data_IF_955465882408
#
_entry.id   IF_955465882408
#
_cell.length_a   1.000
_cell.length_b   1.000
_cell.length_c   1.000
_cell.angle_alpha   90.00
_cell.angle_beta   90.00
_cell.angle_gamma   90.00
#
_symmetry.space_group_name_H-M   'P 1'
#
loop_
_entity.id
_entity.type
_entity.pdbx_description
1 polymer ?
#
# COMPACT_ATOMS: atom_id res chain seq x y z
N UNK A 1 33.98 21.66 -18.71
CA UNK A 1 33.70 20.64 -18.17
C UNK A 1 32.23 20.84 -18.01
N UNK A 2 31.85 19.63 -18.49
CA UNK A 2 30.30 19.36 -17.56
C UNK A 2 29.64 19.75 -15.97
N UNK A 3 28.99 20.71 -15.66
CA UNK A 3 28.33 20.82 -14.59
C UNK A 3 28.14 19.24 -13.70
N UNK A 4 28.80 18.94 -12.46
CA UNK A 4 28.04 17.77 -11.88
C UNK A 4 26.59 17.73 -11.50
N UNK A 5 26.04 17.00 -12.17
CA UNK A 5 24.41 17.12 -11.69
C UNK A 5 24.16 16.65 -10.09
N UNK A 6 23.23 17.63 -10.04
CA UNK A 6 23.00 17.89 -8.47
C UNK A 6 21.90 16.61 -8.52
N UNK A 7 22.74 15.71 -7.59
CA UNK A 7 21.83 14.66 -6.82
C UNK A 7 20.32 15.48 -5.77
N UNK A 8 19.59 15.10 -6.08
CA UNK A 8 18.59 15.94 -4.87
C UNK A 8 17.68 14.50 -4.47
N UNK A 9 17.57 15.05 -3.32
CA UNK A 9 16.51 13.69 -2.36
C UNK A 9 15.72 13.42 -3.22
N UNK A 10 14.44 13.93 -3.95
CA UNK A 10 13.38 13.30 -4.49
C UNK A 10 14.06 11.96 -5.74
N UNK A 11 15.13 12.75 -6.04
CA UNK A 11 15.92 11.75 -7.50
C UNK A 11 16.23 10.27 -6.65
N UNK A 12 17.03 10.32 -5.28
CA UNK A 12 16.95 9.42 -4.68
C UNK A 12 16.37 8.49 -4.30
N UNK A 13 14.76 9.28 -3.72
CA UNK A 13 13.78 8.41 -3.56
C UNK A 13 13.47 8.00 -4.80
N UNK A 14 13.35 8.03 -6.52
CA UNK A 14 12.89 7.40 -7.84
C UNK A 14 14.12 6.81 -7.43
N UNK A 15 15.89 6.64 -7.22
CA UNK A 15 16.65 5.73 -7.57
C UNK A 15 16.07 4.53 -6.70
N UNK A 16 15.14 4.57 -5.51
CA UNK A 16 15.42 3.79 -4.54
C UNK A 16 13.87 2.56 -5.25
N UNK A 17 12.78 3.52 -5.20
CA UNK A 17 11.88 2.66 -5.97
C UNK A 17 12.12 2.23 -7.15
N UNK A 18 12.77 2.39 -8.17
CA UNK A 18 13.28 1.35 -8.87
C UNK A 18 14.18 0.58 -8.65
N UNK A 19 15.02 0.44 -7.96
CA UNK A 19 15.38 -0.17 -7.39
C UNK A 19 14.79 -1.43 -6.98
N UNK A 20 13.70 -0.86 -6.44
CA UNK A 20 12.61 -2.23 -5.26
C UNK A 20 11.86 -2.97 -6.32
N UNK A 21 11.46 -2.45 -7.90
CA UNK A 21 10.56 -2.53 -9.10
C UNK A 21 11.73 -3.96 -9.16
N UNK A 22 12.76 -2.96 -9.38
CA UNK A 22 13.90 -4.35 -10.07
C UNK A 22 14.69 -5.33 -9.23
N UNK A 23 15.26 -5.18 -8.66
CA UNK A 23 15.66 -6.53 -6.91
C UNK A 23 15.15 -6.72 -6.01
N UNK A 24 14.29 -5.96 -5.79
CA UNK A 24 13.09 -6.21 -4.34
C UNK A 24 13.31 -5.61 -3.09
N UNK A 25 13.01 -5.03 -1.75
CA UNK A 25 13.12 -4.02 -1.04
C UNK A 25 14.15 -4.17 -0.07
N UNK A 26 14.05 -6.25 0.29
CA UNK A 26 14.94 -6.80 0.96
C UNK A 26 16.41 -6.51 0.78
N UNK A 27 16.82 -6.27 -1.04
CA UNK A 27 18.01 -6.26 -1.30
C UNK A 27 18.57 -4.66 -1.20
N UNK A 28 17.52 -3.64 -1.12
CA UNK A 28 18.25 -2.18 -0.49
C UNK A 28 19.59 -2.17 0.13
N UNK A 29 20.27 -1.69 -0.35
CA UNK A 29 21.68 -1.04 0.40
C UNK A 29 22.44 0.33 -0.65
N UNK A 30 22.85 1.15 0.40
CA UNK A 30 23.25 2.59 -0.36
C UNK A 30 24.11 2.02 -1.42
N UNK A 31 25.04 1.22 -1.23
CA UNK A 31 26.14 0.56 -1.99
C UNK A 31 25.36 0.07 -2.96
N UNK A 32 24.52 -0.99 -3.21
CA UNK A 32 24.08 -1.27 -3.96
C UNK A 32 22.71 -0.25 -5.16
N UNK A 33 22.32 0.23 -4.81
CA UNK A 33 21.54 1.54 -5.28
C UNK A 33 22.92 2.38 -6.17
N UNK A 34 23.79 2.65 -5.14
CA UNK A 34 24.78 3.46 -5.87
C UNK A 34 25.27 3.68 -7.05
N UNK A 35 25.81 2.10 -6.92
CA UNK A 35 25.92 1.01 -8.34
C UNK A 35 25.09 1.01 -9.23
N UNK A 36 23.44 0.77 -9.06
CA UNK A 36 22.62 0.95 -9.88
C UNK A 36 22.68 2.13 -10.78
N UNK A 37 22.73 2.87 -10.45
CA UNK A 37 22.86 4.94 -10.93
C UNK A 37 23.93 4.97 -11.09
N UNK A 38 24.80 4.32 -10.82
CA UNK A 38 26.20 5.04 -11.13
C UNK A 38 26.82 6.52 -10.19
N UNK A 39 26.13 6.65 -8.84
CA UNK A 39 26.64 7.78 -8.36
C UNK A 39 27.65 7.20 -6.85
N UNK A 40 28.04 7.80 -6.35
CA UNK A 40 28.35 7.86 -4.66
C UNK A 40 27.67 7.35 -3.78
N UNK A 41 27.65 6.61 -2.74
CA UNK A 41 27.18 6.53 -1.70
C UNK A 41 27.10 7.79 -0.64
N UNK A 42 27.31 8.54 -1.22
CA UNK A 42 27.62 10.14 -0.34
C UNK A 42 26.23 10.64 -0.54
N UNK A 43 25.72 11.43 -1.58
CA UNK A 43 24.28 11.77 -1.69
C UNK A 43 23.30 10.90 -0.80
N UNK A 44 23.53 9.95 -0.32
CA UNK A 44 22.25 9.19 0.15
C UNK A 44 22.26 9.28 1.93
N UNK A 45 23.45 9.66 2.19
CA UNK A 45 23.87 10.31 3.97
C UNK A 45 23.84 11.36 3.23
N UNK A 46 24.09 12.23 2.81
CA UNK A 46 23.63 13.33 2.75
C UNK A 46 22.14 13.87 2.65
N UNK A 47 21.51 12.58 2.67
CA UNK A 47 20.09 12.89 2.07
C UNK A 47 18.98 12.60 3.89
N UNK A 48 19.91 11.59 3.76
CA UNK A 48 19.09 10.63 4.98
C UNK A 48 19.77 10.58 6.23
N UNK A 49 18.87 10.23 7.12
CA UNK A 49 19.55 9.94 8.65
C UNK A 49 20.41 8.64 8.64
N UNK A 50 19.80 7.28 7.86
CA UNK A 50 20.72 6.24 8.06
C UNK A 50 20.03 5.86 6.85
N UNK A 51 20.66 3.93 6.52
CA UNK A 51 19.56 3.24 5.31
C UNK A 51 18.22 3.05 5.90
N UNK A 52 17.86 2.97 7.35
CA UNK A 52 16.53 2.80 8.38
C UNK A 52 15.61 3.72 7.51
N UNK A 53 16.14 4.85 7.59
CA UNK A 53 15.26 6.23 7.29
C UNK A 53 15.27 6.32 6.11
N UNK A 54 15.77 6.33 4.93
CA UNK A 54 15.79 5.97 3.36
C UNK A 54 15.19 4.96 2.85
N UNK A 55 14.91 3.67 3.69
CA UNK A 55 13.90 2.71 3.53
C UNK A 55 12.59 3.25 3.41
N UNK A 56 12.45 3.84 4.81
CA UNK A 56 11.12 4.01 5.24
C UNK A 56 10.87 5.40 4.04
N UNK A 57 11.48 6.27 3.99
CA UNK A 57 10.91 7.68 3.24
C UNK A 57 10.76 6.38 1.60
N UNK A 58 11.59 5.53 1.11
CA UNK A 58 11.24 4.70 0.00
C UNK A 58 9.37 4.52 0.00
N UNK A 59 9.22 3.34 1.32
CA UNK A 59 7.36 3.51 1.38
C UNK A 59 6.41 4.28 1.38
N UNK A 60 7.29 5.40 1.69
CA UNK A 60 6.15 6.77 1.84
C UNK A 60 6.14 7.37 0.29
N UNK A 61 7.25 7.34 -0.53
CA UNK A 61 7.15 7.40 -1.56
C UNK A 61 6.27 6.70 -2.70
N UNK A 62 6.43 5.47 -2.20
CA UNK A 62 5.48 4.50 -2.24
C UNK A 62 4.07 4.93 -2.65
N UNK A 63 3.68 4.92 -1.43
CA UNK A 63 2.16 5.28 -1.01
C UNK A 63 1.66 6.07 -1.64
N UNK A 64 2.40 7.59 -1.70
CA UNK A 64 1.87 9.16 -2.01
C UNK A 64 2.09 8.86 -2.99
N UNK A 65 2.47 8.29 -3.85
CA UNK A 65 2.93 8.89 -5.17
C UNK A 65 2.64 7.76 -6.64
N UNK A 66 2.21 6.35 -6.15
CA UNK A 66 1.94 5.02 -6.83
C UNK A 66 0.80 4.92 -6.32
N UNK A 67 0.57 4.30 -5.18
CA UNK A 67 -0.58 3.10 -4.62
C UNK A 67 -1.83 4.51 -4.20
N UNK A 68 -1.60 5.47 -3.56
CA UNK A 68 -2.44 6.64 -3.73
C UNK A 68 -3.29 7.01 -5.20
N UNK A 69 -2.37 6.46 -6.56
CA UNK A 69 -3.11 7.19 -7.71
C UNK A 69 -3.86 5.85 -8.07
N UNK A 70 -3.39 4.43 -7.69
CA UNK A 70 -4.32 3.40 -7.85
C UNK A 70 -5.80 3.33 -7.21
N UNK A 71 -5.39 3.70 -5.99
CA UNK A 71 -7.05 4.06 -4.96
C UNK A 71 -7.69 4.85 -5.73
N UNK A 72 -7.37 5.86 -6.27
CA UNK A 72 -7.94 6.91 -6.83
C UNK A 72 -8.56 6.43 -8.39
N UNK A 73 -8.26 5.11 -8.89
CA UNK A 73 -9.17 4.58 -9.99
C UNK A 73 -10.62 4.11 -10.11
N UNK A 74 -11.51 4.26 -10.52
CA UNK A 74 -12.37 3.89 -10.12
C UNK A 74 -12.74 2.63 -10.68
N UNK A 75 -13.12 1.72 -10.11
CA UNK A 75 -13.40 0.32 -10.32
C UNK A 75 -14.85 -0.05 -9.68
N UNK A 76 -15.26 0.48 -8.90
CA UNK A 76 -17.20 0.18 -8.71
C UNK A 76 -17.84 1.55 -7.81
N UNK A 77 -18.51 1.63 -7.58
CA UNK A 77 -19.49 2.74 -7.63
C UNK A 77 -19.58 2.83 -5.97
N UNK A 78 -19.34 1.18 -4.86
CA UNK A 78 -19.64 1.73 -3.72
C UNK A 78 -17.74 1.63 -3.20
N UNK A 79 -17.40 2.64 -2.25
CA UNK A 79 -16.24 3.20 -1.99
C UNK A 79 -15.30 1.72 -1.63
N UNK A 80 -16.32 0.86 -0.09
CA UNK A 80 -15.25 0.54 0.26
C UNK A 80 -15.20 -0.74 -0.98
N UNK A 81 -15.71 -1.26 -1.69
CA UNK A 81 -15.58 -1.99 -3.12
C UNK A 81 -14.25 -1.39 -3.86
N UNK A 82 -14.53 -0.58 -4.08
CA UNK A 82 -13.59 0.35 -4.77
C UNK A 82 -12.14 0.40 -4.39
N UNK A 83 -11.77 0.43 -3.70
CA UNK A 83 -10.58 0.93 -2.55
C UNK A 83 -10.03 -0.32 -2.56
N UNK A 84 -11.06 -1.32 -1.97
CA UNK A 84 -10.56 -2.64 -1.86
C UNK A 84 -9.69 -4.13 -3.28
N UNK A 85 -10.61 -3.10 -4.59
CA UNK A 85 -10.25 -3.77 -5.67
C UNK A 85 -9.04 -2.99 -5.97
N UNK A 86 -9.03 -1.70 -6.04
CA UNK A 86 -7.83 -0.69 -6.63
C UNK A 86 -6.81 -1.37 -5.85
N UNK A 87 -6.64 -1.68 -4.11
CA UNK A 87 -5.35 -2.64 -3.57
C UNK A 87 -5.09 -3.88 -4.35
N UNK A 88 -5.94 -4.97 -4.90
CA UNK A 88 -5.65 -5.77 -5.07
C UNK A 88 -4.95 -5.87 -6.88
N UNK A 89 -5.64 -4.62 -7.58
CA UNK A 89 -4.58 -4.29 -8.68
C UNK A 89 -3.72 -3.54 -8.86
N UNK A 90 -3.11 -2.64 -7.32
CA UNK A 90 -2.47 -2.54 -7.35
C UNK A 90 -0.89 -3.84 -7.07
N UNK A 91 -1.61 -4.80 -6.16
CA UNK A 91 -0.65 -5.49 -5.76
C UNK A 91 -0.23 -6.52 -7.33
N UNK A 92 -1.22 -7.13 -8.02
CA UNK A 92 -0.67 -7.98 -9.08
C UNK A 92 -0.32 -7.47 -10.21
N UNK A 93 0.04 -5.44 -10.49
CA UNK A 93 1.12 -4.95 -11.24
C UNK A 93 2.08 -4.90 -10.25
N UNK A 94 1.77 -4.62 -9.44
CA UNK A 94 3.46 -4.40 -8.75
C UNK A 94 3.78 -5.03 -7.90
N UNK A 95 4.31 -5.94 -8.01
CA UNK A 95 4.34 -7.50 -6.61
C UNK A 95 5.60 -6.69 -6.21
N UNK A 96 6.46 -5.98 -6.34
CA UNK A 96 7.54 -5.70 -5.52
C UNK A 96 7.07 -4.75 -4.82
N UNK A 97 6.27 -3.87 -4.95
CA UNK A 97 6.42 -2.64 -4.28
C UNK A 97 5.36 -3.00 -3.49
N UNK A 98 4.57 -3.75 -3.69
CA UNK A 98 3.18 -4.76 -2.50
C UNK A 98 3.93 -4.94 -1.53
N UNK A 99 4.77 -6.10 -1.89
CA UNK A 99 6.00 -6.75 -0.97
C UNK A 99 6.95 -5.52 0.05
N UNK A 100 7.19 -4.54 -0.76
CA UNK A 100 8.17 -3.24 0.30
C UNK A 100 7.05 -2.72 1.34
N UNK A 101 5.78 -2.19 0.38
CA UNK A 101 4.85 -1.72 1.23
C UNK A 101 4.01 -2.71 2.72
N UNK A 102 3.62 -3.48 2.31
CA UNK A 102 2.94 -4.68 3.55
C UNK A 102 3.49 -5.74 3.86
N UNK A 103 4.55 -6.08 3.49
CA UNK A 103 5.28 -7.65 3.59
C UNK A 103 6.56 -7.09 4.44
N UNK A 104 7.19 -6.52 3.74
CA UNK A 104 9.06 -6.51 4.08
C UNK A 104 9.30 -4.92 4.53
N UNK A 105 8.68 -3.97 4.70
CA UNK A 105 8.66 -2.44 5.04
C UNK A 105 8.31 -2.33 6.06
N UNK A 106 8.69 -3.92 7.36
CA UNK A 106 7.87 -4.00 8.44
C UNK A 106 8.18 -2.77 9.70
N UNK A 107 8.85 -2.08 9.09
CA UNK A 107 8.99 -1.33 10.59
C UNK A 107 7.94 -0.35 11.27
N UNK A 108 6.77 0.11 10.01
CA UNK A 108 5.62 0.40 10.16
C UNK A 108 4.52 0.60 9.84
N UNK A 109 4.35 -1.47 9.49
CA UNK A 109 2.77 -1.85 9.00
C UNK A 109 2.06 -1.35 10.25
N UNK A 110 1.91 -1.08 11.25
CA UNK A 110 0.66 -0.67 12.11
C UNK A 110 0.22 0.63 11.79
N UNK A 111 1.49 1.34 11.62
CA UNK A 111 0.83 2.96 11.11
C UNK A 111 0.33 2.89 9.59
N UNK A 112 0.91 2.17 8.85
CA UNK A 112 0.02 1.87 7.44
C UNK A 112 -1.27 1.87 7.47
N UNK A 113 -1.55 0.85 8.80
CA UNK A 113 -2.84 0.06 8.49
C UNK A 113 -3.36 1.48 9.48
N UNK A 114 -3.37 1.90 10.48
CA UNK A 114 -4.11 3.18 10.77
C UNK A 114 -4.29 4.24 10.33
N UNK A 115 -3.19 4.50 9.61
CA UNK A 115 -3.55 5.56 8.60
C UNK A 115 -4.20 5.17 7.38
N UNK A 116 -4.51 3.78 6.99
CA UNK A 116 -5.69 3.20 6.25
C UNK A 116 -6.57 3.44 6.43
N UNK A 117 -7.14 3.36 8.01
CA UNK A 117 -8.01 3.44 9.00
C UNK A 117 -8.79 4.97 8.51
N UNK A 118 -7.91 5.44 9.40
CA UNK A 118 -8.21 7.23 8.84
C UNK A 118 -9.17 7.56 8.11
N UNK A 119 -8.36 6.63 6.94
CA UNK A 119 -8.97 6.95 5.28
C UNK A 119 -10.43 6.70 5.25
N UNK A 120 -10.49 5.41 6.02
CA UNK A 120 -11.39 4.58 5.28
C UNK A 120 -12.47 4.71 6.79
N UNK A 121 -12.41 5.57 7.28
CA UNK A 121 -13.47 6.51 8.26
C UNK A 121 -13.73 7.76 7.90
N UNK A 122 -12.96 8.61 6.97
CA UNK A 122 -13.64 9.62 6.10
C UNK A 122 -14.35 9.27 4.85
N UNK A 123 -13.80 8.18 3.95
CA UNK A 123 -14.28 7.93 2.98
C UNK A 123 -15.83 7.31 2.86
N UNK A 124 -16.33 6.40 4.37
CA UNK A 124 -17.25 6.03 4.26
C UNK A 124 -18.27 6.70 5.15
N UNK A 125 -18.11 7.68 6.16
CA UNK A 125 -18.47 8.79 6.66
C UNK A 125 -19.38 9.72 5.44
N UNK A 126 -18.36 10.08 4.18
CA UNK A 126 -19.26 10.81 2.92
C UNK A 126 -20.06 10.17 2.27
N UNK A 127 -19.89 8.72 2.48
CA UNK A 127 -21.30 8.13 1.68
C UNK A 127 -22.16 7.67 2.26
N UNK A 128 -23.90 8.33 1.66
CA UNK A 128 -24.95 8.09 2.01
C UNK A 128 -25.52 6.56 2.36
N UNK A 129 -24.63 5.63 2.42
CA UNK A 129 -25.47 4.11 2.45
C UNK A 129 -24.89 4.01 3.69
N UNK A 130 -23.14 4.79 4.62
CA UNK A 130 -22.93 4.17 5.61
C UNK A 130 -23.04 5.53 6.42
N UNK A 131 -23.91 6.46 6.22
CA UNK A 131 -23.83 7.31 7.19
C UNK A 131 -23.94 6.93 8.76
N UNK A 132 -25.17 6.42 9.17
CA UNK A 132 -25.84 5.73 10.20
C UNK A 132 -24.52 4.51 10.93
N UNK A 133 -23.64 4.35 10.48
CA UNK A 133 -23.05 3.35 10.98
C UNK A 133 -22.23 3.64 11.84
N UNK A 134 -21.88 2.52 13.21
CA UNK A 134 -20.90 2.84 13.86
C UNK A 134 -19.55 2.90 13.80
N UNK A 135 -18.36 3.52 14.61
CA UNK A 135 -17.02 3.41 14.43
C UNK A 135 -17.04 1.66 14.50
N UNK A 136 -17.01 1.23 15.62
CA UNK A 136 -16.84 -0.41 15.47
C UNK A 136 -17.50 -1.52 14.40
N UNK A 137 -18.38 -0.46 13.48
CA UNK A 137 -18.27 -1.45 12.31
C UNK A 137 -17.58 -0.71 11.40
N UNK A 138 -16.94 0.49 11.20
CA UNK A 138 -15.68 0.49 10.43
C UNK A 138 -14.44 -0.19 10.70
N UNK A 139 -13.60 0.06 11.57
CA UNK A 139 -13.01 -0.95 12.45
C UNK A 139 -12.91 -2.50 11.99
N UNK A 140 -14.50 -3.10 12.05
CA UNK A 140 -14.16 -4.77 11.53
C UNK A 140 -14.74 -4.61 10.00
N UNK A 141 -14.97 -3.91 9.54
CA UNK A 141 -15.31 -3.96 7.72
C UNK A 141 -13.54 -2.81 7.27
N UNK A 142 -12.65 -2.66 7.60
CA UNK A 142 -11.92 -1.84 7.71
C UNK A 142 -10.57 -3.41 7.98
N UNK A 143 -11.14 -3.90 8.57
CA UNK A 143 -9.83 -4.99 9.02
C UNK A 143 -10.21 -6.19 8.68
N UNK A 144 -11.35 -6.32 8.29
CA UNK A 144 -12.32 -7.60 7.46
C UNK A 144 -11.34 -7.71 5.50
N UNK A 145 -11.53 -6.34 5.53
CA UNK A 145 -11.23 -5.92 4.09
C UNK A 145 -9.78 -5.78 3.53
N UNK A 146 -8.89 -5.15 5.05
CA UNK A 146 -7.40 -5.12 4.73
C UNK A 146 -7.32 -7.07 4.76
N UNK A 147 -8.07 -8.03 5.61
CA UNK A 147 -7.27 -9.16 5.67
C UNK A 147 -7.55 -9.86 4.32
N UNK A 148 -8.80 -10.21 3.75
CA UNK A 148 -9.45 -10.46 2.15
C UNK A 148 -8.56 -10.02 1.43
N UNK A 149 -8.25 -8.84 1.46
CA UNK A 149 -7.64 -7.88 0.00
C UNK A 149 -6.08 -8.85 -0.29
N UNK A 150 -5.42 -8.66 1.26
CA UNK A 150 -4.11 -9.32 1.14
C UNK A 150 -4.31 -10.37 0.95
N UNK A 151 -5.03 -11.67 1.07
CA UNK A 151 -5.13 -12.76 0.65
C UNK A 151 -5.39 -13.23 -0.50
N UNK A 152 -6.21 -11.91 -1.08
CA UNK A 152 -6.32 -12.09 -2.94
C UNK A 152 -5.15 -11.89 -3.66
N UNK A 153 -4.47 -11.02 -3.16
CA UNK A 153 -3.49 -10.58 -4.07
C UNK A 153 -1.94 -11.61 -3.78
N UNK A 154 -2.11 -12.33 -2.47
CA UNK A 154 -1.06 -13.53 -2.19
C UNK A 154 -1.69 -14.66 -3.01
N UNK A 155 -3.12 -15.09 -2.80
CA UNK A 155 -3.12 -16.09 -4.15
C UNK A 155 -2.62 -15.64 -5.18
N UNK A 156 -3.24 -14.49 -5.73
CA UNK A 156 -2.87 -13.88 -7.40
C UNK A 156 -1.32 -14.19 -7.64
N UNK A 157 -0.27 -13.73 -6.57
CA UNK A 157 0.72 -13.83 -6.57
C UNK A 157 1.76 -15.24 -6.91
N UNK A 158 1.39 -15.76 -5.83
CA UNK A 158 1.40 -17.63 -5.88
C UNK A 158 1.17 -17.96 -7.22
N UNK A 159 0.27 -17.88 -7.86
CA UNK A 159 -0.01 -18.22 -8.91
C UNK A 159 -1.18 -18.90 -9.11
N UNK A 160 -1.81 -19.04 -7.80
CA UNK A 160 -3.48 -19.76 -7.08
C UNK A 160 -4.66 -19.69 -8.36
N UNK A 161 -4.66 -18.15 -8.84
CA UNK A 161 -5.97 -17.48 -9.42
C UNK A 161 -5.74 -16.48 -9.72
N UNK A 162 -6.27 -16.04 -10.48
CA UNK A 162 -6.51 -14.04 -11.26
C UNK A 162 -8.13 -13.64 -10.88
N UNK A 163 -8.12 -12.43 -9.80
CA UNK A 163 -10.09 -12.74 -10.23
C UNK A 163 -10.17 -10.96 -11.02
N UNK A 164 -11.44 -11.46 -11.08
CA UNK A 164 -11.82 -10.53 -12.17
C UNK A 164 -12.52 -9.09 -11.29
N UNK A 165 -13.20 -8.41 -11.85
CA UNK A 165 -13.63 -7.26 -11.33
C UNK A 165 -14.93 -7.32 -10.58
N UNK A 166 -15.13 -8.20 -11.41
CA UNK A 166 -16.98 -8.72 -10.86
C UNK A 166 -17.18 -9.94 -9.80
N UNK A 167 -15.90 -10.47 -10.04
CA UNK A 167 -15.41 -11.69 -9.15
C UNK A 167 -15.08 -11.19 -7.64
N UNK A 168 -14.52 -10.12 -8.06
CA UNK A 168 -13.84 -9.11 -7.33
C UNK A 168 -15.27 -8.36 -5.94
N UNK A 169 -16.04 -8.00 -6.68
CA UNK A 169 -17.43 -7.13 -6.57
C UNK A 169 -17.99 -8.22 -5.72
N UNK A 170 -18.52 -9.33 -6.00
CA UNK A 170 -19.25 -10.25 -5.84
C UNK A 170 -18.33 -10.68 -4.16
N UNK A 171 -17.22 -10.81 -3.99
CA UNK A 171 -16.67 -11.07 -2.76
C UNK A 171 -16.52 -9.82 -1.69
N UNK A 172 -16.20 -8.83 -1.94
CA UNK A 172 -16.64 -7.83 -1.18
C UNK A 172 -18.05 -7.21 -1.02
N UNK A 173 -18.87 -7.56 -1.81
CA UNK A 173 -20.62 -7.02 -1.42
C UNK A 173 -20.94 -8.10 -0.42
N UNK A 174 -20.44 -9.56 -0.40
CA UNK A 174 -21.09 -10.70 0.46
C UNK A 174 -20.31 -10.35 1.87
N UNK A 175 -18.67 -9.91 1.89
CA UNK A 175 -18.27 -9.32 3.30
C UNK A 175 -18.92 -8.35 3.91
N UNK A 176 -19.30 -6.95 2.54
CA UNK A 176 -20.35 -5.98 2.85
C UNK A 176 -21.47 -6.59 4.22
N UNK A 177 -22.45 -7.54 3.23
CA UNK A 177 -24.00 -7.97 3.73
C UNK A 177 -23.48 -8.66 5.36
N UNK A 178 -22.50 -9.63 5.54
CA UNK A 178 -21.74 -10.29 6.64
C UNK A 178 -21.55 -9.45 7.63
N UNK A 179 -21.15 -8.40 7.04
CA UNK A 179 -20.61 -7.33 8.48
C UNK A 179 -21.99 -6.46 8.56
N UNK A 180 -22.78 -6.17 8.52
CA UNK A 180 -24.12 -5.90 8.40
C UNK A 180 -24.91 -6.98 9.25
N UNK A 181 -24.95 -7.86 8.88
CA UNK A 181 -25.89 -9.09 9.84
C UNK A 181 -25.20 -9.44 10.88
N UNK A 182 -23.68 -9.48 10.99
CA UNK A 182 -23.00 -9.63 12.31
C UNK A 182 -22.40 -8.70 13.08
N UNK A 183 -23.26 -8.49 14.33
CA UNK A 183 -22.43 -7.33 14.89
C UNK A 183 -21.52 -7.35 16.07
N UNK A 184 -21.24 -9.00 15.76
CA UNK A 184 -19.98 -9.24 16.80
C UNK A 184 -18.58 -8.54 15.88
N UNK A 185 -17.91 -7.60 16.61
CA UNK A 185 -16.59 -7.36 15.98
C UNK A 185 -15.72 -7.91 16.74
N UNK A 186 -14.18 -8.34 16.00
CA UNK A 186 -12.88 -8.24 16.56
C UNK A 186 -12.71 -6.88 16.98
N UNK A 187 -12.17 -6.17 18.33
CA UNK A 187 -11.47 -5.38 18.31
C UNK A 187 -10.39 -5.24 17.88
N UNK A 188 -9.85 -4.22 17.29
CA UNK A 188 -8.64 -3.67 17.25
C UNK A 188 -7.88 -4.02 18.49
N UNK A 189 -6.66 -4.32 18.62
CA UNK A 189 -5.70 -4.32 19.86
C UNK A 189 -5.12 -2.99 19.71
N UNK A 190 -5.13 -2.18 21.19
CA UNK A 190 -4.71 -0.57 20.94
C UNK A 190 -3.62 -0.94 21.70
#
# INVERSE_FOLDING_TARGET
MARPQVITKDMLLKYGVNFVQKYGFKNISSRKVANEFGISTQPIYNCFKNMADYKEEIVDYIYNNIFDKELKKKYNENPIINDSIAFVRFGEKNPKLYLAMFIEGTSNNRKVFLDDLDNYHRMINDYPKYRDVTNDFIENIHMKSWIITNGLVASSLSGLRKYSNEELTIMFEEMIRITFENPNHIKLDK
#
